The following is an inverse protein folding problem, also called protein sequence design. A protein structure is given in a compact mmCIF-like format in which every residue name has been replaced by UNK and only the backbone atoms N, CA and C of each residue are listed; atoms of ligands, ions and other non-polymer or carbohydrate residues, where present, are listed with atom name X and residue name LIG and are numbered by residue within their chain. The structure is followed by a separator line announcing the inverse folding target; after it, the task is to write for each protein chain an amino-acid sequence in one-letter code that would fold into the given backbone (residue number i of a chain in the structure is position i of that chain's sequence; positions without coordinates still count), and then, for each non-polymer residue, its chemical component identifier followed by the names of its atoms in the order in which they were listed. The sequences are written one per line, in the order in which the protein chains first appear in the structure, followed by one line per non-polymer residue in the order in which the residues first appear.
data_IF_195151339747
#
_entry.id   IF_195151339747
#
_cell.length_a   1.000
_cell.length_b   1.000
_cell.length_c   1.000
_cell.angle_alpha   90.00
_cell.angle_beta   90.00
_cell.angle_gamma   90.00
#
_symmetry.space_group_name_H-M   'P 1'
#
loop_
_entity.id
_entity.type
_entity.pdbx_description
1 polymer ?
#
# COMPACT_ATOMS: atom_id res chain seq x y z
N UNK A 1 -2.44 11.48 13.29
CA UNK A 1 -1.46 11.89 13.15
C UNK A 1 -1.33 13.32 12.45
N UNK A 2 -1.57 13.09 11.31
CA UNK A 2 -1.58 14.48 10.44
C UNK A 2 -2.13 14.08 9.30
N UNK A 3 -2.91 15.40 8.89
CA UNK A 3 -3.72 15.61 7.63
C UNK A 3 -3.18 16.29 6.46
N UNK A 4 -2.59 15.78 5.52
CA UNK A 4 -1.89 16.41 4.51
C UNK A 4 -0.57 16.59 4.89
N UNK A 5 0.48 17.62 4.90
CA UNK A 5 1.29 17.87 5.33
C UNK A 5 1.11 18.77 6.67
N UNK A 6 0.23 18.89 7.12
CA UNK A 6 -0.22 19.48 8.55
C UNK A 6 -0.47 18.82 10.19
N UNK A 7 0.23 18.68 10.92
CA UNK A 7 0.32 17.92 12.15
C UNK A 7 -1.36 18.14 12.61
N UNK A 8 -2.39 17.07 13.07
CA UNK A 8 -3.26 17.62 14.23
C UNK A 8 -2.59 17.32 15.22
N UNK A 9 -3.75 18.62 16.31
CA UNK A 9 -3.14 19.40 17.15
C UNK A 9 -3.23 18.14 18.38
N UNK A 10 -2.37 18.07 19.40
CA UNK A 10 -2.31 17.40 20.57
C UNK A 10 -1.74 16.08 20.32
N UNK A 11 -1.57 15.70 19.15
CA UNK A 11 -1.42 14.61 18.28
C UNK A 11 0.24 14.11 18.75
N UNK A 12 0.62 14.43 18.52
CA UNK A 12 2.32 14.32 18.99
C UNK A 12 2.57 14.43 20.94
N UNK A 13 2.36 15.41 20.78
CA UNK A 13 2.03 15.14 22.74
C UNK A 13 1.24 14.28 23.38
N UNK A 14 0.39 14.06 22.67
CA UNK A 14 -0.05 12.54 23.46
C UNK A 14 0.83 11.28 23.05
N UNK A 15 1.38 11.26 21.94
CA UNK A 15 2.44 10.08 21.53
C UNK A 15 3.44 10.09 22.51
N UNK A 16 4.25 11.34 22.65
CA UNK A 16 5.27 11.03 23.54
C UNK A 16 4.70 10.98 25.24
N UNK A 17 3.39 11.73 25.42
CA UNK A 17 3.00 10.95 26.80
C UNK A 17 2.76 9.56 27.17
N UNK A 18 2.52 9.09 25.79
CA UNK A 18 2.23 7.36 25.87
C UNK A 18 3.68 6.95 25.68
N UNK A 19 4.66 7.62 25.08
CA UNK A 19 5.78 6.94 25.46
C UNK A 19 6.24 6.90 26.90
N UNK A 20 6.32 8.41 26.93
CA UNK A 20 7.04 8.28 29.02
C UNK A 20 6.26 7.58 29.66
N UNK A 21 5.21 6.74 29.42
CA UNK A 21 4.54 6.12 30.13
C UNK A 21 4.56 4.53 29.77
N UNK A 22 5.72 4.07 28.94
CA UNK A 22 6.34 2.83 28.97
C UNK A 22 5.79 2.20 27.77
N UNK A 23 4.97 2.88 27.15
CA UNK A 23 4.10 2.10 25.73
C UNK A 23 4.97 2.19 24.48
N UNK A 24 5.39 0.83 23.68
CA UNK A 24 5.83 1.07 22.16
C UNK A 24 4.89 1.48 21.33
N UNK A 25 5.69 2.46 20.87
CA UNK A 25 4.42 3.10 19.76
C UNK A 25 5.33 2.37 18.16
N UNK A 26 3.77 2.14 17.54
CA UNK A 26 3.97 2.03 16.06
C UNK A 26 3.17 2.66 14.89
N UNK A 27 3.71 3.01 13.71
CA UNK A 27 2.83 3.95 13.34
C UNK A 27 2.48 3.42 11.89
N UNK A 28 0.98 2.97 11.34
CA UNK A 28 0.00 2.38 10.87
C UNK A 28 -0.29 3.10 9.89
N UNK A 29 -0.16 2.78 8.17
CA UNK A 29 -0.44 3.70 7.58
C UNK A 29 -1.21 2.87 6.44
N UNK A 30 -1.98 3.71 5.86
CA UNK A 30 -2.89 2.57 4.13
C UNK A 30 -2.35 3.97 3.12
N UNK A 31 -0.92 4.26 3.48
CA UNK A 31 -0.61 4.89 1.79
C UNK A 31 0.64 3.86 1.54
N UNK A 32 0.58 3.41 0.42
CA UNK A 32 1.30 2.55 -0.80
C UNK A 32 2.21 3.20 -1.20
N UNK A 33 2.08 4.59 -1.22
CA UNK A 33 3.23 4.84 -2.21
C UNK A 33 4.24 5.10 -2.16
N UNK A 34 4.56 5.85 -0.93
CA UNK A 34 6.01 6.35 0.39
C UNK A 34 6.14 5.71 0.79
N UNK A 35 7.54 5.27 1.19
CA UNK A 35 8.79 4.72 1.51
C UNK A 35 8.57 5.06 3.16
N UNK A 36 9.20 3.86 3.91
CA UNK A 36 8.92 4.05 5.20
C UNK A 36 9.86 5.12 5.96
N UNK A 37 10.65 5.62 5.40
CA UNK A 37 11.77 6.45 5.48
C UNK A 37 11.30 8.15 5.39
N UNK A 38 10.13 7.96 4.36
CA UNK A 38 9.60 9.24 4.08
C UNK A 38 8.69 9.64 5.32
N UNK A 39 8.29 8.66 5.48
CA UNK A 39 6.97 8.72 6.34
C UNK A 39 7.73 9.44 7.70
N UNK A 40 8.41 8.57 8.16
CA UNK A 40 9.03 8.74 9.48
C UNK A 40 9.55 10.04 10.01
N UNK A 41 10.19 11.20 8.47
CA UNK A 41 11.25 12.54 8.30
C UNK A 41 10.03 13.04 8.71
N UNK A 42 8.87 12.84 7.96
CA UNK A 42 7.32 13.61 8.43
C UNK A 42 6.94 13.66 9.58
N UNK A 43 7.26 12.63 10.41
CA UNK A 43 6.35 12.32 11.94
C UNK A 43 7.46 12.79 12.83
N UNK A 44 9.20 13.09 12.12
CA UNK A 44 9.78 13.72 12.81
C UNK A 44 10.28 15.18 12.83
N UNK A 45 9.67 15.39 12.19
CA UNK A 45 9.23 17.13 11.66
C UNK A 45 8.00 17.73 12.47
N UNK A 46 7.17 16.80 12.98
CA UNK A 46 6.38 17.24 14.13
C UNK A 46 6.73 16.70 15.60
N UNK A 47 8.13 16.66 15.65
CA UNK A 47 8.49 16.48 16.99
C UNK A 47 8.47 14.82 17.60
N UNK A 48 8.32 14.12 17.32
CA UNK A 48 7.94 12.65 17.04
C UNK A 48 9.68 11.95 16.81
N UNK A 49 9.78 11.03 17.71
CA UNK A 49 11.04 10.26 17.93
C UNK A 49 10.70 9.23 17.30
N UNK A 50 11.33 9.01 15.43
CA UNK A 50 10.23 7.26 15.03
C UNK A 50 11.67 7.18 13.97
N UNK A 51 11.78 5.86 14.24
CA UNK A 51 12.37 4.87 13.30
C UNK A 51 11.69 4.77 11.95
N UNK A 52 12.13 4.37 10.72
CA UNK A 52 11.80 3.95 9.95
C UNK A 52 10.85 2.42 9.93
N UNK A 53 11.82 1.41 10.80
CA UNK A 53 11.22 0.53 10.72
C UNK A 53 9.69 0.80 12.12
N UNK A 54 9.32 1.15 12.67
CA UNK A 54 8.47 1.78 13.32
C UNK A 54 7.32 2.28 12.31
N UNK A 55 7.28 2.69 11.36
CA UNK A 55 6.07 2.80 10.18
C UNK A 55 5.75 1.56 9.17
N UNK A 56 4.77 1.59 9.78
CA UNK A 56 4.30 -0.51 8.74
C UNK A 56 3.22 0.09 7.57
N UNK A 57 3.78 0.48 6.49
CA UNK A 57 2.80 1.02 5.27
C UNK A 57 2.27 -0.19 4.73
N UNK A 58 0.79 -0.20 4.08
CA UNK A 58 0.04 -1.11 3.41
C UNK A 58 0.92 -1.89 2.10
N UNK A 59 1.88 -1.12 1.57
CA UNK A 59 3.14 -1.52 1.06
C UNK A 59 3.67 -3.01 1.24
N UNK A 60 4.30 -2.72 2.37
CA UNK A 60 4.86 -3.70 3.09
C UNK A 60 4.05 -4.69 3.44
N UNK A 61 2.84 -4.72 4.49
CA UNK A 61 1.71 -5.92 4.51
C UNK A 61 1.37 -6.79 3.49
N UNK A 62 1.11 -5.66 2.16
CA UNK A 62 0.39 -6.42 1.32
C UNK A 62 1.67 -7.29 0.15
N UNK A 63 2.62 -6.70 0.46
CA UNK A 63 3.95 -7.85 -0.39
C UNK A 63 4.74 -9.26 0.83
N UNK A 64 4.36 -9.01 2.12
CA UNK A 64 4.51 -10.41 2.58
C UNK A 64 3.23 -10.94 2.89
N UNK A 65 1.92 -10.47 2.82
CA UNK A 65 0.68 -11.03 2.12
C UNK A 65 0.86 -12.20 1.28
N UNK A 66 1.83 -11.98 0.01
CA UNK A 66 1.69 -11.99 -1.61
C UNK A 66 2.95 -13.42 -1.52
N UNK A 67 3.67 -12.64 -1.00
CA UNK A 67 4.58 -13.69 -0.14
C UNK A 67 4.44 -14.83 0.54
N UNK A 68 3.50 -14.43 1.40
CA UNK A 68 3.11 -15.89 2.32
C UNK A 68 2.28 -16.73 1.15
N UNK A 69 1.54 -16.11 0.08
CA UNK A 69 0.34 -16.57 -0.59
C UNK A 69 1.44 -17.63 -1.69
N UNK A 70 2.33 -16.92 -2.45
CA UNK A 70 3.11 -18.06 -3.33
C UNK A 70 4.36 -18.88 -3.01
N UNK A 71 4.68 -19.28 -4.15
CA UNK A 71 6.05 -19.71 -3.63
C UNK A 71 7.62 -18.36 -3.95
N UNK A 72 8.34 -18.84 -2.90
CA UNK A 72 9.62 -18.18 -3.98
C UNK A 72 10.11 -17.68 -4.88
N UNK A 73 10.23 -16.65 -5.50
CA UNK A 73 10.62 -16.34 -7.22
C UNK A 73 9.49 -16.39 -7.81
N UNK A 74 8.02 -16.52 -7.17
CA UNK A 74 6.60 -16.23 -8.14
C UNK A 74 6.66 -14.89 -8.95
N UNK A 75 6.63 -14.77 -10.19
CA UNK A 75 6.07 -13.40 -11.19
C UNK A 75 4.77 -13.02 -10.76
N UNK A 76 5.01 -11.80 -10.15
CA UNK A 76 3.94 -10.64 -9.68
C UNK A 76 4.30 -9.28 -10.90
N UNK A 77 2.65 -9.06 -11.32
CA UNK A 77 2.73 -7.76 -12.14
C UNK A 77 2.80 -6.93 -10.68
N UNK A 78 3.28 -5.22 -10.47
CA UNK A 78 3.02 -4.47 -9.40
C UNK A 78 2.30 -3.42 -10.60
N UNK A 79 1.21 -3.18 -10.16
CA UNK A 79 0.60 -1.80 -10.39
C UNK A 79 0.45 -1.17 -9.30
N UNK A 80 1.22 -0.22 -8.85
CA UNK A 80 1.90 0.69 -8.07
C UNK A 80 3.15 1.68 -8.18
N UNK A 81 3.52 1.90 -7.07
CA UNK A 81 4.79 3.20 -6.70
C UNK A 81 5.54 2.40 -6.70
N UNK A 82 6.71 2.64 -6.56
CA UNK A 82 8.00 2.22 -6.56
C UNK A 82 8.52 1.55 -4.96
N UNK A 83 8.01 1.88 -4.05
CA UNK A 83 7.71 1.64 -2.93
C UNK A 83 7.30 0.32 -2.72
N UNK A 84 5.81 -0.28 -3.24
CA UNK A 84 5.33 -1.40 -3.37
C UNK A 84 6.51 -2.46 -3.99
N UNK A 85 6.98 -1.66 -5.42
CA UNK A 85 7.57 -2.94 -6.06
C UNK A 85 8.90 -3.09 -4.88
N UNK A 86 9.66 -1.94 -4.47
CA UNK A 86 10.72 -2.56 -3.80
C UNK A 86 10.19 -3.62 -2.60
N UNK A 87 9.11 -3.12 -1.85
CA UNK A 87 9.15 -4.15 -1.04
C UNK A 87 8.25 -5.98 -1.56
N UNK A 88 7.74 -5.68 -3.05
CA UNK A 88 7.90 -6.97 -3.61
C UNK A 88 8.69 -7.49 -3.15
N UNK A 89 10.13 -7.35 -4.06
CA UNK A 89 11.34 -7.76 -4.62
C UNK A 89 12.04 -8.19 -3.22
N UNK A 90 12.07 -7.19 -1.94
CA UNK A 90 12.76 -7.72 -0.82
C UNK A 90 12.01 -8.73 -0.19
N UNK A 91 11.05 -9.57 -0.65
CA UNK A 91 10.47 -10.40 0.12
C UNK A 91 10.26 -11.65 -0.58
N UNK A 92 11.07 -11.56 -1.73
CA UNK A 92 11.46 -12.83 -2.73
C UNK A 92 10.90 -12.80 -3.93
N UNK A 93 9.96 -11.99 -4.18
CA UNK A 93 9.00 -12.46 -5.77
C UNK A 93 9.78 -11.72 -6.70
N UNK A 94 9.34 -12.23 -7.95
CA UNK A 94 9.89 -11.71 -9.05
C UNK A 94 9.22 -10.79 -9.74
N UNK A 95 8.98 -9.46 -10.00
CA UNK A 95 8.01 -8.32 -10.62
C UNK A 95 8.67 -8.65 -11.99
N UNK A 96 7.32 -8.36 -13.17
CA UNK A 96 7.29 -9.14 -14.30
C UNK A 96 6.35 -7.68 -14.78
N UNK A 97 6.71 -7.22 -16.25
CA UNK A 97 6.16 -5.93 -16.77
C UNK A 97 4.63 -6.08 -16.97
N UNK A 98 4.33 -7.26 -17.77
CA UNK A 98 2.75 -7.39 -18.44
C UNK A 98 2.27 -8.91 -18.32
N UNK A 99 1.02 -8.71 -18.56
CA UNK A 99 0.10 -10.00 -18.47
C UNK A 99 1.00 -11.33 -20.08
N UNK A 100 2.00 -10.54 -20.88
CA UNK A 100 2.43 -11.65 -21.42
C UNK A 100 3.78 -12.57 -20.65
N UNK A 101 4.17 -11.97 -19.81
CA UNK A 101 4.64 -12.80 -18.88
C UNK A 101 4.38 -13.74 -17.51
N UNK A 102 2.95 -13.80 -17.74
CA UNK A 102 2.35 -14.67 -17.06
C UNK A 102 2.52 -14.81 -15.75
N UNK A 103 2.09 -13.56 -15.00
CA UNK A 103 2.00 -13.47 -13.63
C UNK A 103 0.83 -14.59 -13.01
N UNK A 104 1.71 -14.63 -11.59
CA UNK A 104 0.75 -15.71 -10.92
C UNK A 104 -0.08 -14.70 -10.10
N UNK A 105 0.03 -13.53 -9.71
CA UNK A 105 -0.56 -12.64 -9.00
C UNK A 105 -0.34 -11.22 -9.71
N UNK A 106 -1.31 -10.15 -9.19
CA UNK A 106 -1.41 -8.67 -9.33
C UNK A 106 -1.48 -8.01 -8.07
N UNK A 107 -0.37 -7.41 -7.93
CA UNK A 107 -0.59 -6.68 -6.66
C UNK A 107 -0.81 -5.28 -6.58
N UNK A 108 -1.90 -4.33 -6.34
CA UNK A 108 -2.26 -3.30 -6.40
C UNK A 108 -2.48 -2.21 -5.31
N UNK A 109 -1.60 -1.19 -5.39
CA UNK A 109 -1.54 -0.15 -4.45
C UNK A 109 -1.90 1.23 -5.45
N UNK A 110 -2.01 2.51 -4.60
CA UNK A 110 -2.08 3.61 -5.67
C UNK A 110 -0.90 4.35 -5.97
N UNK A 111 -1.30 5.02 -7.35
CA UNK A 111 -0.42 5.59 -8.00
C UNK A 111 -0.44 7.04 -8.32
N UNK A 112 -0.14 7.92 -8.07
CA UNK A 112 -0.48 9.01 -9.54
C UNK A 112 -0.70 9.41 -10.41
N UNK A 113 0.92 8.66 -11.03
CA UNK A 113 0.57 8.27 -12.60
C UNK A 113 0.55 7.32 -13.06
N UNK A 114 -1.01 6.41 -12.21
CA UNK A 114 -1.50 5.23 -13.02
C UNK A 114 -2.17 5.61 -14.04
N UNK A 115 -2.01 5.24 -15.29
CA UNK A 115 -2.52 5.58 -16.68
C UNK A 115 -3.88 3.83 -17.30
N UNK A 116 -4.77 4.37 -18.16
CA UNK A 116 -5.41 3.18 -18.46
C UNK A 116 -4.82 2.30 -18.27
N UNK A 117 -3.75 2.03 -19.63
CA UNK A 117 -2.87 1.11 -20.22
C UNK A 117 -2.08 0.14 -19.09
N UNK A 118 -1.98 0.63 -18.12
CA UNK A 118 -1.45 -0.11 -16.53
C UNK A 118 -2.59 -0.67 -16.13
N UNK A 119 -3.60 -0.75 -16.08
CA UNK A 119 -4.49 -0.86 -15.63
C UNK A 119 -5.65 -1.86 -16.34
N UNK A 120 -5.18 -1.69 -17.81
CA UNK A 120 -5.78 -2.91 -18.41
C UNK A 120 -4.54 -4.05 -18.53
N UNK A 121 -3.61 -3.72 -18.42
CA UNK A 121 -2.80 -4.96 -18.02
C UNK A 121 -2.70 -5.60 -17.12
N UNK A 122 -2.94 -4.95 -15.95
CA UNK A 122 -3.82 -5.62 -14.79
C UNK A 122 -4.75 -6.31 -14.92
N UNK A 123 -5.95 -6.14 -15.39
CA UNK A 123 -6.72 -6.58 -15.80
C UNK A 123 -6.82 -8.54 -16.44
N UNK A 124 -5.88 -7.65 -18.05
CA UNK A 124 -5.82 -9.18 -18.35
C UNK A 124 -5.26 -10.18 -17.56
N UNK A 125 -3.91 -9.78 -16.63
CA UNK A 125 -3.53 -10.70 -16.42
C UNK A 125 -4.56 -11.40 -14.99
N UNK A 126 -5.17 -11.09 -14.29
CA UNK A 126 -6.51 -11.38 -13.51
C UNK A 126 -7.55 -11.96 -14.30
N UNK A 127 -7.41 -11.69 -15.78
CA UNK A 127 -8.52 -12.50 -16.15
C UNK A 127 -7.99 -13.89 -16.71
N UNK A 128 -6.79 -13.67 -16.85
CA UNK A 128 -5.69 -14.77 -17.27
C UNK A 128 -5.87 -15.57 -16.34
N UNK A 129 -6.61 -15.56 -15.11
CA UNK A 129 -5.81 -16.64 -13.71
C UNK A 129 -4.95 -15.72 -12.62
N UNK A 130 -4.43 -14.94 -12.78
CA UNK A 130 -3.35 -14.44 -11.95
C UNK A 130 -4.40 -13.95 -10.60
N UNK A 131 -3.60 -14.26 -9.03
CA UNK A 131 -4.60 -14.00 -7.98
C UNK A 131 -4.27 -12.39 -7.44
N UNK A 132 -5.11 -12.00 -7.62
CA UNK A 132 -5.35 -10.27 -7.56
C UNK A 132 -5.49 -10.00 -5.92
N UNK A 133 -4.71 -9.03 -5.39
CA UNK A 133 -4.02 -8.91 -4.30
C UNK A 133 -4.17 -7.26 -4.21
N UNK A 134 -4.65 -6.56 -3.03
CA UNK A 134 -4.68 -4.70 -3.06
C UNK A 134 -4.03 -4.79 -1.88
N UNK A 135 -3.47 -3.26 -1.52
CA UNK A 135 -2.87 -2.27 -0.54
C UNK A 135 -4.06 -2.07 0.39
N UNK A 136 -4.81 -1.14 -0.13
CA UNK A 136 -6.49 -0.87 0.55
C UNK A 136 -7.22 -0.59 -0.38
N UNK A 137 -8.63 -0.35 0.21
CA UNK A 137 -9.33 0.03 -0.53
C UNK A 137 -10.59 1.19 -0.20
N UNK A 138 -9.49 2.17 0.40
CA UNK A 138 -9.64 3.49 0.92
C UNK A 138 -10.10 4.42 -0.83
N UNK A 139 -12.07 4.54 -1.12
CA UNK A 139 -12.25 4.68 -1.94
C UNK A 139 -11.92 6.10 -2.63
N UNK A 140 -11.54 7.08 -1.16
CA UNK A 140 -10.86 8.51 -1.56
C UNK A 140 -9.76 8.76 -0.75
N UNK A 141 -9.32 9.58 -1.64
CA UNK A 141 -7.86 10.56 -0.41
C UNK A 141 -8.49 12.11 -0.33
N UNK A 142 -8.32 12.26 0.69
CA UNK A 142 -8.65 14.46 0.78
C UNK A 142 -6.77 15.11 0.40
N UNK A 143 -6.75 15.88 -0.43
CA UNK A 143 -6.01 16.34 -0.66
C UNK A 143 -6.38 17.98 -0.54
N UNK A 144 -5.47 18.84 -1.15
CA UNK A 144 -5.50 20.09 -0.33
C UNK A 144 -6.65 20.90 -1.53
N UNK A 145 -6.89 20.49 -2.22
CA UNK A 145 -8.24 21.12 -3.14
C UNK A 145 -9.30 20.42 -3.16
N UNK A 146 -9.47 19.12 -2.63
CA UNK A 146 -10.69 18.70 -2.35
C UNK A 146 -10.43 16.89 -1.82
N UNK A 147 -11.36 16.32 -2.42
CA UNK A 147 -11.43 14.66 -2.39
C UNK A 147 -11.79 14.18 -3.64
N UNK A 148 -10.28 13.37 -3.74
CA UNK A 148 -9.71 12.94 -5.29
C UNK A 148 -10.22 11.66 -4.77
N UNK A 149 -9.66 10.51 -5.87
CA UNK A 149 -10.32 9.00 -5.79
C UNK A 149 -8.96 8.36 -5.51
N UNK A 150 -8.81 7.66 -4.84
CA UNK A 150 -8.08 6.93 -4.11
C UNK A 150 -8.06 5.61 -4.54
N UNK A 151 -7.04 4.65 -3.87
CA UNK A 151 -7.08 3.15 -3.81
C UNK A 151 -8.04 2.37 -4.60
N UNK A 152 -9.12 2.57 -3.79
CA UNK A 152 -10.25 1.72 -4.13
C UNK A 152 -10.82 2.01 -4.98
N UNK A 153 -11.25 3.15 -5.56
CA UNK A 153 -11.53 3.70 -6.71
C UNK A 153 -11.15 3.17 -7.86
N UNK A 154 -9.75 3.25 -8.22
CA UNK A 154 -8.78 2.73 -9.31
C UNK A 154 -8.89 0.55 -9.40
N UNK A 155 -8.89 0.11 -8.02
CA UNK A 155 -9.27 -1.02 -7.72
C UNK A 155 -10.75 -1.18 -8.43
N UNK A 156 -11.68 -0.78 -7.88
CA UNK A 156 -13.23 -0.53 -8.29
C UNK A 156 -13.29 -0.65 -10.27
N UNK A 157 -12.21 -0.17 -11.06
CA UNK A 157 -11.83 -0.06 -12.09
C UNK A 157 -11.91 -1.32 -12.96
N UNK A 158 -10.67 -1.97 -12.08
CA UNK A 158 -9.91 -3.49 -12.58
C UNK A 158 -10.97 -4.63 -12.57
N UNK A 159 -11.73 -4.32 -11.24
CA UNK A 159 -12.92 -5.08 -10.74
C UNK A 159 -14.13 -5.20 -11.69
N UNK A 160 -14.61 -4.18 -12.32
CA UNK A 160 -15.66 -3.76 -13.27
C UNK A 160 -15.40 -4.43 -14.29
N UNK A 161 -14.02 -4.46 -14.65
CA UNK A 161 -13.54 -5.11 -16.01
C UNK A 161 -13.67 -6.42 -16.08
N UNK A 162 -13.07 -6.64 -14.98
CA UNK A 162 -12.90 -8.38 -15.15
C UNK A 162 -13.88 -9.33 -13.98
N UNK A 163 -15.03 -8.79 -13.36
CA UNK A 163 -15.74 -9.38 -12.43
C UNK A 163 -15.00 -10.03 -11.25
N UNK A 164 -14.12 -9.82 -11.15
CA UNK A 164 -12.80 -10.42 -10.19
C UNK A 164 -12.97 -9.67 -9.01
N UNK A 165 -13.27 -10.15 -7.94
CA UNK A 165 -13.03 -9.40 -6.41
C UNK A 165 -11.66 -9.67 -5.92
N UNK A 166 -10.54 -8.56 -5.10
CA UNK A 166 -9.06 -8.79 -4.46
C UNK A 166 -9.48 -10.29 -3.89
N UNK A 167 -8.98 -11.19 -3.73
CA UNK A 167 -8.78 -12.39 -2.74
C UNK A 167 -8.57 -12.06 -1.12
N UNK A 168 -7.71 -10.73 -1.05
CA UNK A 168 -7.74 -9.88 0.27
C UNK A 168 -6.54 -8.63 0.07
N UNK A 169 -6.73 -7.55 1.16
CA UNK A 169 -6.21 -6.50 1.10
C UNK A 169 -5.27 -6.63 2.24
N UNK A 170 -4.13 -5.41 2.53
CA UNK A 170 -3.82 -5.30 3.22
C UNK A 170 -3.85 -3.97 4.09
N UNK A 171 -4.60 -3.68 3.76
CA UNK A 171 -4.92 -1.78 4.69
C UNK A 171 -5.53 -1.69 5.75
N UNK A 172 -6.46 -1.29 6.57
CA UNK A 172 -6.75 -0.66 7.59
C UNK A 172 -7.95 -1.02 6.89
N UNK A 173 -9.55 -1.41 7.75
CA UNK A 173 -9.32 -2.19 8.74
C UNK A 173 -9.41 -3.60 9.08
N UNK A 174 -8.83 -4.14 8.01
CA UNK A 174 -8.19 -5.55 7.45
C UNK A 174 -6.84 -6.01 8.65
N UNK A 175 -7.37 -7.27 9.35
CA UNK A 175 -6.58 -7.32 10.40
C UNK A 175 -4.92 -7.77 10.19
N UNK A 176 -4.32 -7.88 8.69
CA UNK A 176 -2.65 -7.89 8.49
C UNK A 176 -2.52 -6.81 8.83
N UNK A 177 -2.95 -5.70 8.67
CA UNK A 177 -2.17 -4.31 8.94
C UNK A 177 -1.80 -4.51 10.94
N UNK A 178 -2.26 -5.24 11.41
CA UNK A 178 -2.25 -5.78 13.02
C UNK A 178 -1.27 -6.81 13.60
#
# INVERSE_FOLDING_TARGET
VYRGKNPVEYAADSIRAAEAAGMTIEYTTNNSSRFQHVVADQLKGFGLDVEPLQVITSSVVAARMVAKALPAGARVQVLGAEHLRDEVTRNGLTIVDGPQDRPQAVIQGWYPDMTWQMMADAAFAVEAGATYFVTNRDLTIPRELGIAPGCGSMIRAVITATGVEPVASAGKPEAYMY
#
